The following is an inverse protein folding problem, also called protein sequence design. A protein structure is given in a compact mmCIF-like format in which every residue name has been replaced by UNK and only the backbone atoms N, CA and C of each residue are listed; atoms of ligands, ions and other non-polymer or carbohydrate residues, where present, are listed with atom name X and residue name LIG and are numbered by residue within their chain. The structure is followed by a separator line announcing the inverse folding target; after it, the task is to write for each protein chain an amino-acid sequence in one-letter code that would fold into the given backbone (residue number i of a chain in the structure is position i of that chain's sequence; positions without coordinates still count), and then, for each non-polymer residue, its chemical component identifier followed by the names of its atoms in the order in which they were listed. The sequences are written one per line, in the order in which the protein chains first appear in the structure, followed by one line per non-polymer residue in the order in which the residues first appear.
data_IF_601537938206
#
_entry.id   IF_601537938206
#
_cell.length_a   1.000
_cell.length_b   1.000
_cell.length_c   1.000
_cell.angle_alpha   90.00
_cell.angle_beta   90.00
_cell.angle_gamma   90.00
#
_symmetry.space_group_name_H-M   'P 1'
#
loop_
_entity.id
_entity.type
_entity.pdbx_description
1 polymer ?
#
# COMPACT_ATOMS: atom_id res chain seq x y z
N UNK A 1 -19.57 -6.72 -12.18
CA UNK A 1 -19.87 -6.09 -13.50
C UNK A 1 -18.12 -7.11 -13.44
N UNK A 2 -17.96 -6.83 -15.40
CA UNK A 2 -16.80 -7.93 -15.96
C UNK A 2 -15.64 -7.02 -15.42
N UNK A 3 -14.45 -8.18 -15.26
CA UNK A 3 -13.32 -7.33 -14.68
C UNK A 3 -12.46 -6.18 -15.49
N UNK A 4 -12.47 -5.28 -14.78
CA UNK A 4 -11.78 -4.42 -16.21
C UNK A 4 -10.07 -5.15 -16.90
N UNK A 5 -9.85 -4.32 -18.34
CA UNK A 5 -8.25 -4.88 -18.81
C UNK A 5 -7.23 -5.18 -18.02
N UNK A 6 -7.18 -3.82 -17.04
CA UNK A 6 -6.04 -3.54 -15.25
C UNK A 6 -6.41 -4.36 -14.49
N UNK A 7 -7.48 -4.82 -14.55
CA UNK A 7 -7.60 -5.84 -13.53
C UNK A 7 -7.52 -7.19 -13.79
N UNK A 8 -7.42 -7.75 -14.94
CA UNK A 8 -7.02 -8.78 -16.06
C UNK A 8 -5.33 -8.76 -16.19
N UNK A 9 -4.61 -7.54 -16.03
CA UNK A 9 -3.06 -7.60 -16.07
C UNK A 9 -2.90 -7.97 -14.41
N UNK A 10 -3.66 -7.29 -13.70
CA UNK A 10 -3.18 -7.49 -12.35
C UNK A 10 -3.39 -8.98 -11.59
N UNK A 11 -4.35 -9.39 -12.29
CA UNK A 11 -4.98 -11.44 -11.91
C UNK A 11 -3.61 -11.99 -12.90
N UNK A 12 -3.07 -11.88 -13.68
CA UNK A 12 -2.08 -12.47 -14.72
C UNK A 12 -0.84 -12.02 -14.12
N UNK A 13 -0.86 -10.70 -13.39
CA UNK A 13 0.47 -10.65 -12.49
C UNK A 13 0.04 -11.81 -11.38
N UNK A 14 0.02 -11.36 -10.47
CA UNK A 14 -0.59 -12.29 -8.85
C UNK A 14 -0.28 -13.20 -9.40
N UNK A 15 -0.88 -14.09 -10.14
CA UNK A 15 -0.38 -15.73 -10.54
C UNK A 15 1.03 -15.84 -10.60
N UNK A 16 2.12 -15.29 -12.02
CA UNK A 16 3.08 -14.79 -12.52
C UNK A 16 3.83 -15.01 -10.84
N UNK A 17 3.50 -13.87 -9.74
CA UNK A 17 4.31 -13.27 -8.76
C UNK A 17 4.03 -14.94 -8.01
N UNK A 18 3.14 -15.65 -7.87
CA UNK A 18 2.38 -17.11 -6.78
C UNK A 18 3.61 -17.90 -7.40
N UNK A 19 4.18 -18.09 -8.12
CA UNK A 19 4.80 -19.42 -8.84
C UNK A 19 6.12 -19.03 -7.96
N UNK A 20 6.73 -17.92 -7.55
CA UNK A 20 8.33 -17.49 -6.62
C UNK A 20 7.61 -17.31 -5.05
N UNK A 21 8.45 -16.60 -5.05
CA UNK A 21 8.48 -15.97 -3.61
C UNK A 21 8.06 -14.58 -3.63
N UNK A 22 6.76 -14.04 -3.62
CA UNK A 22 6.90 -12.57 -3.78
C UNK A 22 6.71 -11.69 -3.05
N UNK A 23 7.35 -12.12 -1.71
CA UNK A 23 7.88 -11.50 -0.64
C UNK A 23 9.19 -11.05 -1.19
N UNK A 24 9.59 -12.40 -1.29
CA UNK A 24 11.36 -11.87 -2.05
C UNK A 24 11.59 -10.87 -3.46
N UNK A 25 10.42 -11.53 -4.24
CA UNK A 25 10.57 -10.47 -5.68
C UNK A 25 10.12 -8.58 -5.27
N UNK A 26 9.33 -8.51 -4.33
CA UNK A 26 9.37 -7.49 -3.82
C UNK A 26 10.07 -6.48 -2.54
N UNK A 27 11.10 -7.64 -2.32
CA UNK A 27 12.26 -7.00 -1.44
C UNK A 27 11.64 -7.00 0.41
N UNK A 28 10.48 -7.19 0.58
CA UNK A 28 9.97 -7.52 1.51
C UNK A 28 10.36 -8.49 2.70
N UNK A 29 10.98 -9.70 1.64
CA UNK A 29 11.46 -10.95 2.46
C UNK A 29 13.15 -10.55 2.97
N UNK A 30 13.47 -9.60 3.08
CA UNK A 30 14.73 -9.14 3.30
C UNK A 30 14.73 -8.66 4.15
N UNK A 31 16.16 -8.53 5.30
CA UNK A 31 16.29 -7.66 6.82
C UNK A 31 15.77 -6.17 6.15
N UNK A 32 16.58 -5.49 5.61
CA UNK A 32 15.62 -4.14 5.38
C UNK A 32 14.19 -3.99 4.94
N UNK A 33 13.81 -5.00 4.15
CA UNK A 33 12.60 -4.96 3.91
C UNK A 33 11.44 -5.06 4.50
N UNK A 34 11.83 -6.26 5.61
CA UNK A 34 11.24 -6.11 7.55
C UNK A 34 10.93 -5.11 8.11
N UNK A 35 11.98 -4.38 7.94
CA UNK A 35 12.21 -3.28 8.71
C UNK A 35 11.33 -2.02 8.02
N UNK A 36 11.19 -2.06 6.92
CA UNK A 36 10.33 -1.13 6.17
C UNK A 36 8.33 -1.43 6.26
N UNK A 37 8.64 -2.90 5.94
CA UNK A 37 7.14 -3.43 6.32
C UNK A 37 6.81 -3.09 7.65
N UNK A 38 6.97 -3.32 8.28
CA UNK A 38 6.95 -2.83 10.35
C UNK A 38 6.97 -0.99 10.26
N UNK A 39 7.57 -0.48 10.06
CA UNK A 39 7.47 0.85 9.96
C UNK A 39 6.21 1.13 9.40
N UNK A 40 5.97 1.07 7.81
CA UNK A 40 4.51 1.12 7.35
C UNK A 40 3.67 1.11 7.60
N UNK A 41 3.69 -0.58 8.23
CA UNK A 41 2.25 -0.97 8.79
C UNK A 41 1.86 -0.08 10.18
N UNK A 42 3.21 0.07 11.20
CA UNK A 42 3.45 0.85 12.36
C UNK A 42 2.48 2.34 11.94
N UNK A 43 2.81 3.32 11.05
CA UNK A 43 2.26 4.43 10.23
C UNK A 43 1.22 4.20 10.15
N UNK A 44 0.88 3.47 8.91
CA UNK A 44 -0.92 2.90 8.69
C UNK A 44 -1.49 2.98 10.19
N UNK A 45 -1.44 2.27 10.47
CA UNK A 45 -2.13 1.75 12.03
C UNK A 45 -2.27 2.61 12.69
N UNK A 46 -1.42 3.48 12.66
CA UNK A 46 -1.62 4.94 14.07
C UNK A 46 -2.27 5.32 13.34
N UNK A 47 -2.43 6.24 11.94
CA UNK A 47 -3.26 7.00 11.52
C UNK A 47 -4.57 6.46 11.07
N UNK A 48 -4.43 5.53 11.08
CA UNK A 48 -6.17 4.89 10.96
C UNK A 48 -6.68 4.41 12.39
N UNK A 49 -6.17 4.64 12.94
CA UNK A 49 -6.82 4.84 14.68
C UNK A 49 -7.16 3.17 14.86
N UNK A 50 -6.34 1.62 14.58
CA UNK A 50 -6.58 0.27 14.37
C UNK A 50 -6.07 -0.07 15.54
N UNK A 51 -7.57 -0.23 16.09
CA UNK A 51 -7.49 -1.35 17.62
C UNK A 51 -9.12 -2.04 17.65
N UNK A 52 -9.38 -2.91 18.89
CA UNK A 52 -10.27 -3.31 19.03
C UNK A 52 -11.53 -2.61 18.85
N UNK A 53 -12.90 -3.27 18.32
CA UNK A 53 -13.73 -1.87 18.06
C UNK A 53 -13.61 -0.97 16.42
N UNK A 54 -12.69 -0.85 16.38
CA UNK A 54 -12.05 -0.61 14.32
C UNK A 54 -12.58 -1.06 13.43
N UNK A 55 -13.28 -1.13 12.20
CA UNK A 55 -13.72 -2.06 11.69
C UNK A 55 -13.06 -1.96 10.01
N UNK A 56 -11.37 -2.57 9.71
CA UNK A 56 -10.91 -2.12 8.45
C UNK A 56 -10.98 -2.62 7.41
N UNK A 57 -10.70 -2.16 6.45
CA UNK A 57 -10.83 -2.65 4.40
C UNK A 57 -9.22 -2.76 4.51
N UNK A 58 -8.68 -3.42 4.23
CA UNK A 58 -7.16 -3.54 3.52
C UNK A 58 -7.11 -3.62 2.16
N UNK A 59 -7.18 -3.04 1.47
CA UNK A 59 -6.96 -2.78 -0.24
C UNK A 59 -5.32 -3.59 -0.35
N UNK A 60 -5.67 -5.07 -1.36
CA UNK A 60 -4.40 -5.58 -2.20
C UNK A 60 -3.65 -6.05 -1.07
N UNK A 61 -4.19 -7.17 0.20
CA UNK A 61 -3.30 -7.34 0.89
C UNK A 61 -2.30 -8.23 0.15
N UNK A 62 -2.01 -8.71 -1.15
CA UNK A 62 -1.35 -10.12 -1.58
C UNK A 62 -1.50 -10.88 -0.93
N UNK A 63 0.06 -11.44 -0.09
CA UNK A 63 0.27 -12.64 0.65
C UNK A 63 0.01 -12.40 2.00
N UNK A 64 -0.75 -11.04 2.59
CA UNK A 64 -0.91 -11.43 3.90
C UNK A 64 0.15 -10.82 4.87
N UNK A 65 1.07 -9.85 4.08
CA UNK A 65 2.29 -9.83 4.56
C UNK A 65 1.72 -8.55 5.89
N UNK A 66 1.35 -7.54 5.35
CA UNK A 66 0.49 -6.11 5.89
C UNK A 66 -0.42 -6.73 7.14
N UNK A 67 -1.70 -7.52 5.99
CA UNK A 67 -2.29 -7.76 6.91
C UNK A 67 -2.06 -8.41 8.80
N UNK A 68 -1.34 -9.35 8.58
CA UNK A 68 -0.30 -10.04 9.43
C UNK A 68 0.26 -8.70 10.86
N UNK A 69 0.77 -7.56 9.87
CA UNK A 69 0.89 -6.51 11.60
C UNK A 69 -0.06 -5.73 11.82
N UNK A 70 -1.33 -5.45 10.84
CA UNK A 70 -2.67 -4.81 10.96
C UNK A 70 -3.37 -5.43 12.06
N UNK A 71 -3.56 -6.97 12.17
CA UNK A 71 -4.05 -7.86 12.35
C UNK A 71 -3.62 -7.85 14.54
N UNK A 72 -2.52 -7.39 14.52
CA UNK A 72 -1.97 -6.75 15.87
C UNK A 72 -2.64 -5.93 16.40
N UNK A 73 -3.28 -5.02 16.05
CA UNK A 73 -4.20 -4.00 16.56
C UNK A 73 -5.34 -4.44 17.22
N UNK A 74 -6.04 -6.31 16.97
CA UNK A 74 -7.41 -6.47 17.72
C UNK A 74 -8.21 -5.70 16.58
N UNK A 75 -8.15 -4.32 15.45
CA UNK A 75 -9.04 -4.61 14.89
C UNK A 75 -9.52 -5.32 13.77
N UNK A 76 -11.04 -5.56 13.27
CA UNK A 76 -11.64 -6.34 12.34
C UNK A 76 -11.49 -5.76 11.01
N UNK A 77 -10.91 -6.88 10.57
CA UNK A 77 -9.65 -6.84 8.95
C UNK A 77 -10.56 -7.46 7.67
N UNK A 78 -11.39 -6.47 6.89
CA UNK A 78 -11.66 -7.32 5.47
C UNK A 78 -10.64 -6.87 5.07
N UNK A 79 -9.50 -7.82 4.50
CA UNK A 79 -8.54 -8.39 3.35
C UNK A 79 -8.64 -8.26 2.27
N UNK A 80 -8.40 -7.77 1.23
CA UNK A 80 -8.94 -7.71 -0.02
C UNK A 80 -7.87 -8.21 -0.65
N UNK A 81 -7.79 -8.72 -1.64
CA UNK A 81 -7.20 -9.08 -3.14
C UNK A 81 -8.07 -9.54 -4.15
N UNK A 82 -7.34 -9.18 -4.95
CA UNK A 82 -7.81 -10.03 -7.13
C UNK A 82 -7.01 -10.86 -7.39
N UNK A 83 -6.04 -11.67 -6.53
CA UNK A 83 -5.24 -12.74 -7.23
C UNK A 83 -5.70 -13.43 -5.85
N UNK A 84 -6.45 -14.82 -5.96
CA UNK A 84 -7.04 -15.83 -5.59
C UNK A 84 -5.42 -16.78 -5.14
N UNK A 85 -4.62 -16.66 -5.83
CA UNK A 85 -3.27 -17.14 -5.73
C UNK A 85 -2.90 -16.57 -4.23
N UNK A 86 -2.54 -15.47 -4.56
CA UNK A 86 -2.05 -14.61 -3.41
C UNK A 86 -2.73 -14.78 -2.13
N UNK A 87 -4.03 -14.65 -2.24
CA UNK A 87 -5.05 -14.92 -1.00
C UNK A 87 -4.48 -16.67 -0.62
N UNK A 88 -4.42 -17.60 -0.78
CA UNK A 88 -3.80 -18.57 -0.96
C UNK A 88 -2.79 -18.61 0.35
N UNK A 89 -1.88 -17.94 -0.40
CA UNK A 89 -0.98 -17.63 1.06
C UNK A 89 -0.98 -16.60 2.16
N UNK A 90 -2.03 -15.96 1.73
CA UNK A 90 -2.52 -15.23 3.00
C UNK A 90 -3.00 -15.90 3.78
N UNK A 91 -4.09 -16.89 3.62
CA UNK A 91 -4.82 -17.85 4.58
C UNK A 91 -3.86 -18.89 5.35
N UNK A 92 -2.66 -19.18 4.74
CA UNK A 92 -1.90 -19.97 5.60
C UNK A 92 -1.12 -19.44 6.38
N UNK A 93 -1.24 -18.04 6.59
CA UNK A 93 -0.61 -17.00 8.17
C UNK A 93 -1.57 -17.61 9.16
N UNK A 94 -2.81 -18.47 8.96
CA UNK A 94 -3.52 -18.30 10.20
C UNK A 94 -3.75 -17.21 11.17
N UNK A 95 -4.28 -16.08 10.91
CA UNK A 95 -4.53 -15.02 11.47
C UNK A 95 -5.65 -14.94 12.39
N UNK A 96 -5.49 -13.80 13.04
CA UNK A 96 -7.10 -14.30 14.40
C UNK A 96 -8.30 -13.82 13.60
N UNK A 97 -9.09 -14.69 13.90
CA UNK A 97 -10.45 -14.87 13.36
C UNK A 97 -11.15 -13.47 13.46
N UNK A 98 -10.93 -11.85 13.72
CA UNK A 98 -11.32 -11.07 13.09
C UNK A 98 -10.37 -10.46 12.06
N UNK A 99 -9.85 -11.48 11.35
CA UNK A 99 -9.35 -10.94 9.92
C UNK A 99 -9.87 -12.20 8.88
N UNK A 100 -10.92 -11.55 8.07
CA UNK A 100 -11.34 -12.19 6.86
C UNK A 100 -10.73 -11.99 5.41
N UNK A 101 -10.65 -12.80 4.34
CA UNK A 101 -9.56 -13.13 3.47
C UNK A 101 -11.02 -12.69 2.40
N UNK A 102 -11.15 -11.84 1.48
CA UNK A 102 -12.03 -11.93 0.40
C UNK A 102 -11.12 -11.52 -1.50
N UNK A 103 -12.05 -12.43 -2.02
CA UNK A 103 -11.32 -12.51 -3.37
C UNK A 103 -12.28 -11.72 -4.37
N UNK A 104 -11.78 -10.42 -4.69
CA UNK A 104 -12.67 -9.62 -5.36
C UNK A 104 -11.74 -8.43 -6.19
N UNK A 105 -12.72 -7.89 -7.48
CA UNK A 105 -12.10 -6.91 -7.40
C UNK A 105 -12.22 -5.54 -6.58
N UNK A 106 -11.71 -4.50 -6.37
CA UNK A 106 -11.85 -3.41 -5.49
C UNK A 106 -13.16 -2.58 -5.80
N UNK A 107 -12.67 -2.21 -7.12
CA UNK A 107 -14.32 -1.57 -7.53
C UNK A 107 -15.33 -2.57 -7.53
N UNK A 108 -15.60 -3.99 -7.29
CA UNK A 108 -16.49 -4.37 -6.94
C UNK A 108 -17.37 -4.28 -5.30
N UNK A 109 -16.50 -4.16 -4.73
CA UNK A 109 -17.20 -3.83 -3.11
C UNK A 109 -18.68 -3.08 -3.00
N UNK A 110 -19.52 -3.30 -2.26
CA UNK A 110 -20.33 -2.09 -1.92
C UNK A 110 -20.23 -1.62 -0.72
N UNK A 111 -20.67 -0.52 -1.04
CA UNK A 111 -20.63 0.78 0.13
C UNK A 111 -22.19 0.68 1.41
N UNK A 112 -22.32 -0.56 1.16
CA UNK A 112 -23.82 -0.68 2.06
C UNK A 112 -23.30 -1.20 3.61
N UNK A 113 -21.99 -1.54 3.93
CA UNK A 113 -21.58 -1.84 4.88
C UNK A 113 -20.04 -0.91 5.11
N UNK A 114 -20.10 0.77 5.46
CA UNK A 114 -18.91 1.41 5.21
C UNK A 114 -17.75 1.00 6.80
N UNK A 115 -16.72 1.32 6.22
CA UNK A 115 -15.64 0.97 7.16
C UNK A 115 -15.08 2.19 7.98
N UNK A 116 -14.50 1.50 9.01
CA UNK A 116 -14.19 3.36 9.74
C UNK A 116 -12.35 3.44 9.27
N UNK A 117 -12.11 2.56 8.82
CA UNK A 117 -10.69 2.90 7.73
C UNK A 117 -10.62 2.43 6.63
N UNK A 118 -9.76 2.61 5.54
CA UNK A 118 -9.64 2.40 4.39
C UNK A 118 -7.78 1.95 3.96
N UNK A 119 -6.95 0.91 4.46
CA UNK A 119 -5.12 1.16 4.59
C UNK A 119 -4.57 0.14 3.45
N UNK A 120 -3.73 0.33 3.32
CA UNK A 120 -3.06 -1.02 2.40
C UNK A 120 -2.08 -0.25 2.08
N UNK A 121 -1.05 -1.30 1.52
CA UNK A 121 0.68 -0.78 0.96
C UNK A 121 1.20 -1.21 -0.75
N UNK A 122 1.40 -0.18 -1.19
CA UNK A 122 2.07 -0.47 -2.31
C UNK A 122 0.71 -1.18 -3.18
N UNK A 123 -0.20 -0.26 -3.40
CA UNK A 123 -1.41 -0.70 -3.95
C UNK A 123 -2.31 0.21 -5.20
N UNK A 124 -2.14 1.27 -4.37
CA UNK A 124 -3.17 2.31 -5.55
C UNK A 124 -2.57 2.92 -6.52
N UNK A 125 -1.01 2.67 -6.91
CA UNK A 125 -0.45 2.92 -8.01
C UNK A 125 -1.07 1.55 -9.15
N UNK A 126 -1.18 0.53 -8.67
CA UNK A 126 -2.15 -0.42 -9.65
C UNK A 126 -3.53 -0.11 -10.07
N UNK A 127 -4.22 1.13 -9.50
CA UNK A 127 -5.08 1.44 -9.55
C UNK A 127 -5.74 2.58 -10.40
N UNK A 128 -6.94 2.87 -10.72
CA UNK A 128 -7.14 3.94 -11.98
C UNK A 128 -7.43 4.91 -10.46
N UNK A 129 -6.07 5.70 -10.18
CA UNK A 129 -6.07 6.45 -8.68
C UNK A 129 -7.79 7.53 -8.49
N UNK A 130 -7.82 8.55 -9.50
CA UNK A 130 -9.53 8.97 -9.35
C UNK A 130 -10.71 7.80 -8.80
N UNK A 131 -10.73 7.31 -9.65
CA UNK A 131 -11.94 5.84 -9.51
C UNK A 131 -11.85 5.16 -8.16
N UNK A 132 -10.27 5.17 -7.77
CA UNK A 132 -10.10 4.41 -6.12
C UNK A 132 -10.17 5.37 -5.49
N UNK A 133 -10.09 6.54 -5.56
CA UNK A 133 -9.88 7.52 -4.18
C UNK A 133 -11.42 7.97 -4.07
N UNK A 134 -12.10 7.89 -5.06
CA UNK A 134 -13.79 8.17 -5.26
C UNK A 134 -14.52 7.27 -4.62
N UNK A 135 -13.84 6.13 -4.79
CA UNK A 135 -14.78 4.49 -4.39
C UNK A 135 -14.61 4.27 -2.77
N UNK A 136 -13.05 4.54 -2.42
CA UNK A 136 -12.52 4.67 -1.07
C UNK A 136 -13.52 5.38 -0.19
N UNK A 137 -13.96 6.86 -0.69
CA UNK A 137 -14.54 7.59 -0.04
C UNK A 137 -16.10 7.40 0.13
N UNK A 138 -16.70 6.25 -0.88
CA UNK A 138 -17.81 6.23 -0.43
C UNK A 138 -17.96 4.72 0.51
N UNK A 139 -16.98 3.89 0.62
CA UNK A 139 -16.42 3.10 1.78
C UNK A 139 -16.46 3.11 2.59
N UNK A 140 -15.60 4.40 2.69
CA UNK A 140 -15.59 5.13 4.22
C UNK A 140 -16.99 5.56 5.35
N UNK A 141 -16.75 5.36 6.26
CA UNK A 141 -18.08 6.45 7.34
C UNK A 141 -17.46 7.80 7.53
N UNK A 142 -18.84 8.80 7.28
CA UNK A 142 -18.41 10.09 7.86
C UNK A 142 -16.93 10.21 8.69
N UNK A 143 -16.03 10.91 8.97
CA UNK A 143 -15.29 10.79 9.54
C UNK A 143 -14.05 9.62 9.42
N UNK A 144 -14.30 8.54 8.58
CA UNK A 144 -13.33 7.43 8.56
C UNK A 144 -11.89 8.12 7.49
N UNK A 145 -11.34 7.54 7.94
CA UNK A 145 -9.57 7.46 7.39
C UNK A 145 -8.93 7.15 6.63
N UNK A 146 -8.81 7.07 5.78
CA UNK A 146 -7.59 6.52 4.44
C UNK A 146 -6.63 6.29 4.99
N UNK A 147 -5.45 5.53 4.91
CA UNK A 147 -3.87 5.50 5.27
C UNK A 147 -3.36 4.08 4.70
N UNK A 148 -2.43 5.09 3.31
CA UNK A 148 -1.52 4.36 2.83
C UNK A 148 -0.19 4.64 2.35
N UNK A 149 0.44 3.54 1.89
CA UNK A 149 2.42 3.86 1.78
C UNK A 149 2.39 3.78 0.57
N UNK A 150 2.98 4.41 -0.68
CA UNK A 150 3.05 4.03 -2.03
C UNK A 150 4.55 4.70 -2.61
N UNK A 151 4.45 4.23 -3.50
CA UNK A 151 5.84 4.62 -4.17
C UNK A 151 5.83 6.45 -4.85
N UNK A 152 6.85 6.58 -4.66
CA UNK A 152 7.19 8.50 -4.92
C UNK A 152 7.81 8.41 -6.05
N UNK A 153 7.19 9.08 -6.86
CA UNK A 153 7.77 9.37 -8.25
C UNK A 153 8.83 10.35 -8.47
N UNK A 154 9.35 11.10 -6.98
CA UNK A 154 10.15 11.93 -7.31
C UNK A 154 11.73 11.12 -6.77
N UNK A 155 11.82 10.01 -6.19
CA UNK A 155 12.83 9.18 -6.42
C UNK A 155 13.28 8.49 -7.82
N UNK A 156 14.82 9.17 -7.42
CA UNK A 156 15.12 9.06 -8.96
C UNK A 156 14.95 7.80 -9.20
N UNK A 157 15.60 6.35 -8.49
CA UNK A 157 15.17 5.37 -8.92
C UNK A 157 13.54 4.60 -9.82
N UNK A 158 13.10 5.32 -9.17
CA UNK A 158 11.52 4.72 -8.76
C UNK A 158 10.90 5.67 -10.42
N UNK A 159 11.74 6.72 -10.21
CA UNK A 159 11.62 7.63 -12.00
C UNK A 159 11.57 6.94 -13.01
N UNK A 160 12.84 6.22 -13.22
CA UNK A 160 13.48 5.95 -14.07
C UNK A 160 12.77 4.39 -13.99
N UNK A 161 12.59 3.51 -13.20
CA UNK A 161 11.71 2.40 -13.23
C UNK A 161 10.76 2.36 -13.91
N UNK A 162 9.74 3.27 -13.38
CA UNK A 162 8.61 3.64 -13.91
C UNK A 162 8.15 4.22 -15.42
N UNK A 163 9.69 5.07 -16.23
CA UNK A 163 9.29 5.76 -17.19
C UNK A 163 10.20 4.93 -18.11
N UNK A 164 10.75 3.68 -18.11
CA UNK A 164 11.51 3.35 -18.83
C UNK A 164 11.29 2.02 -18.96
N UNK A 165 10.53 1.59 -20.22
CA UNK A 165 10.02 0.55 -20.25
C UNK A 165 10.58 -1.23 -20.39
N UNK A 166 11.19 -0.85 -20.84
CA UNK A 166 12.68 -2.00 -20.70
C UNK A 166 12.77 -2.74 -19.01
N UNK A 167 13.36 -1.11 -18.38
CA UNK A 167 13.81 -1.46 -17.01
C UNK A 167 12.09 -2.19 -16.27
N UNK A 168 11.24 -1.51 -16.35
CA UNK A 168 10.13 -1.47 -15.34
C UNK A 168 9.56 -2.95 -16.14
N UNK A 169 9.92 -3.50 -17.29
CA UNK A 169 9.53 -5.10 -17.69
C UNK A 169 10.55 -5.95 -16.92
N UNK A 170 11.74 -5.51 -16.71
CA UNK A 170 12.77 -6.26 -16.11
C UNK A 170 12.46 -6.20 -14.38
N UNK A 171 11.92 -5.02 -14.13
CA UNK A 171 11.54 -4.97 -12.73
C UNK A 171 10.39 -5.68 -12.03
N UNK A 172 9.70 -6.33 -13.10
CA UNK A 172 8.40 -7.03 -12.70
C UNK A 172 7.24 -6.39 -12.53
N UNK A 173 7.79 -4.97 -12.79
CA UNK A 173 6.46 -3.97 -12.72
C UNK A 173 5.18 -4.83 -13.65
N UNK A 174 3.65 -4.44 -13.36
CA UNK A 174 2.84 -4.32 -14.42
C UNK A 174 2.68 -3.36 -15.01
N UNK A 175 2.44 -3.91 -16.64
CA UNK A 175 2.06 -2.53 -17.76
C UNK A 175 1.67 -1.15 -17.01
N UNK A 176 0.47 -1.14 -16.09
CA UNK A 176 -0.17 -0.21 -15.63
C UNK A 176 0.21 0.24 -14.55
N UNK A 177 1.16 0.18 -13.65
CA UNK A 177 2.06 0.56 -12.79
C UNK A 177 2.56 2.22 -12.68
N UNK A 178 2.48 3.12 -11.79
CA UNK A 178 2.66 4.02 -11.54
C UNK A 178 3.55 4.35 -10.33
N UNK A 179 3.60 5.79 -10.24
CA UNK A 179 3.84 6.19 -8.65
C UNK A 179 3.41 7.62 -8.67
N UNK A 180 3.71 8.12 -7.70
CA UNK A 180 2.93 9.15 -7.11
C UNK A 180 3.56 10.51 -7.32
N UNK A 181 2.88 11.37 -7.85
CA UNK A 181 3.65 13.22 -7.29
C UNK A 181 2.61 13.60 -6.19
N UNK A 182 3.53 13.57 -4.57
CA UNK A 182 2.41 14.48 -3.22
C UNK A 182 1.75 15.70 -3.59
N UNK A 183 1.90 16.13 -4.12
CA UNK A 183 1.57 17.77 -4.39
C UNK A 183 -0.02 17.03 -5.62
N UNK A 184 0.05 16.55 -6.65
CA UNK A 184 -1.30 16.02 -7.54
C UNK A 184 -1.83 15.16 -6.53
N UNK A 185 -1.66 14.09 -6.07
CA UNK A 185 -2.11 13.23 -5.36
C UNK A 185 -3.11 13.94 -4.34
N UNK A 186 -2.72 15.10 -3.39
CA UNK A 186 -3.21 15.95 -2.47
C UNK A 186 -4.32 16.74 -3.20
N UNK A 187 -3.74 17.38 -4.39
CA UNK A 187 -4.79 18.26 -5.21
C UNK A 187 -6.36 17.51 -5.38
N UNK A 188 -6.11 16.02 -5.90
CA UNK A 188 -6.97 15.10 -6.50
C UNK A 188 -7.76 14.67 -4.96
N UNK A 189 -7.52 14.00 -3.94
CA UNK A 189 -7.57 13.67 -2.63
C UNK A 189 -8.59 15.15 -2.28
N UNK A 190 -8.07 16.23 -2.21
CA UNK A 190 -9.13 17.39 -2.14
C UNK A 190 -10.40 17.32 -2.42
N UNK A 191 -10.18 17.55 -4.22
CA UNK A 191 -11.36 17.85 -5.42
C UNK A 191 -11.93 17.00 -4.83
N UNK A 192 -11.69 15.42 -4.72
CA UNK A 192 -12.61 14.56 -4.36
C UNK A 192 -13.01 14.83 -2.47
N UNK A 193 -13.08 15.35 -2.06
CA UNK A 193 -13.54 15.80 -0.85
C UNK A 193 -13.07 15.23 0.42
N UNK A 194 -12.18 14.68 0.23
CA UNK A 194 -11.08 14.25 1.62
C UNK A 194 -10.35 15.58 2.44
N UNK A 195 -10.43 15.53 3.50
CA UNK A 195 -10.16 16.39 4.87
C UNK A 195 -8.90 15.85 5.17
N UNK A 196 -8.43 17.16 6.17
CA UNK A 196 -6.54 16.30 6.53
C UNK A 196 -6.12 15.58 6.23
N UNK A 197 -5.42 16.56 4.91
CA UNK A 197 -5.14 15.47 3.91
C UNK A 197 -3.37 15.79 4.23
N UNK A 198 -2.64 14.63 4.45
CA UNK A 198 -1.48 14.00 5.08
C UNK A 198 -0.60 13.83 4.04
N UNK A 199 0.44 13.60 3.32
CA UNK A 199 1.01 13.19 2.43
C UNK A 199 2.58 13.63 2.61
N UNK A 200 3.16 12.61 3.22
CA UNK A 200 4.82 12.49 3.67
C UNK A 200 5.61 11.78 3.07
N UNK A 201 6.99 11.90 2.27
CA UNK A 201 7.84 11.30 1.76
C UNK A 201 8.78 10.69 3.17
N UNK A 202 8.96 9.18 2.76
CA UNK A 202 9.51 8.58 3.65
C UNK A 202 10.22 7.40 3.23
N UNK A 203 11.24 6.81 3.92
CA UNK A 203 11.71 5.79 3.50
C UNK A 203 13.21 5.76 2.54
N UNK A 204 14.45 5.60 3.04
CA UNK A 204 15.52 5.46 2.69
C UNK A 204 15.99 4.04 2.79
N UNK A 205 15.37 3.24 3.14
CA UNK A 205 15.89 2.21 3.38
C UNK A 205 15.97 1.27 1.99
N UNK A 206 17.07 1.06 1.00
CA UNK A 206 16.37 -0.16 -0.23
C UNK A 206 16.56 -1.16 0.41
N UNK A 207 15.84 -1.81 -0.10
CA UNK A 207 15.70 -3.49 0.28
C UNK A 207 17.11 -3.98 0.05
N UNK A 208 17.87 -3.89 -0.82
CA UNK A 208 19.16 -4.22 -0.86
C UNK A 208 20.23 -4.32 0.21
N UNK A 209 20.04 -3.14 1.16
CA UNK A 209 20.73 -3.08 2.28
C UNK A 209 20.86 -4.04 3.14
N UNK A 210 22.30 -4.48 2.92
CA UNK A 210 22.89 -5.87 4.08
C UNK A 210 22.44 -5.54 5.23
N UNK A 211 22.20 -6.51 5.98
CA UNK A 211 21.60 -5.95 7.92
C UNK A 211 22.64 -5.59 8.48
N UNK A 212 24.29 -5.53 8.31
CA UNK A 212 25.28 -4.53 8.65
C UNK A 212 25.18 -3.47 8.78
N UNK A 213 24.10 -2.90 7.70
CA UNK A 213 24.27 -1.63 7.48
C UNK A 213 23.03 -0.64 7.24
N UNK A 214 22.02 -2.26 8.24
CA UNK A 214 20.39 -1.35 7.98
C UNK A 214 20.26 0.26 9.08
N UNK A 215 20.95 -0.15 10.19
CA UNK A 215 20.56 0.38 11.58
C UNK A 215 21.26 1.82 10.96
N UNK A 216 22.44 1.90 10.59
CA UNK A 216 23.14 3.07 10.08
C UNK A 216 22.62 3.66 9.02
N UNK A 217 22.02 3.09 7.82
CA UNK A 217 21.21 4.10 6.92
C UNK A 217 19.62 4.30 7.04
N UNK A 218 19.34 3.72 7.92
CA UNK A 218 17.76 4.19 8.68
C UNK A 218 17.93 4.96 9.01
N UNK A 219 19.14 5.71 10.49
CA UNK A 219 19.01 6.94 11.22
C UNK A 219 19.44 8.22 10.17
N UNK A 220 20.26 7.65 9.13
CA UNK A 220 20.56 8.60 8.15
C UNK A 220 19.07 8.85 7.24
N UNK A 221 18.39 8.21 7.04
CA UNK A 221 17.30 8.10 5.97
C UNK A 221 16.41 9.11 7.03
N UNK A 222 16.11 8.50 8.51
CA UNK A 222 14.79 9.02 9.60
C UNK A 222 15.95 11.19 9.92
N UNK A 223 17.17 10.95 9.35
CA UNK A 223 17.61 12.74 9.46
C UNK A 223 17.29 13.42 7.92
N UNK A 224 17.61 12.53 6.68
CA UNK A 224 16.75 12.95 5.74
C UNK A 224 15.58 13.43 5.85
N UNK A 225 14.47 12.59 5.93
CA UNK A 225 13.37 12.58 6.03
C UNK A 225 12.98 14.14 6.80
N UNK A 226 14.11 14.56 7.59
CA UNK A 226 13.82 15.99 8.83
C UNK A 226 14.15 16.86 7.80
N UNK A 227 14.95 17.11 6.83
CA UNK A 227 15.44 18.45 5.81
C UNK A 227 14.18 18.45 4.79
N UNK A 228 13.92 19.38 4.53
CA UNK A 228 12.60 19.68 3.57
C UNK A 228 13.22 19.39 2.01
N UNK A 229 14.26 19.39 1.93
CA UNK A 229 14.55 19.45 0.27
C UNK A 229 15.04 17.92 0.26
N UNK A 230 15.90 17.10 1.09
CA UNK A 230 15.88 16.15 0.83
C UNK A 230 15.11 14.49 1.00
N UNK A 231 13.83 14.85 1.93
CA UNK A 231 12.76 14.41 2.26
C UNK A 231 11.85 14.50 0.70
N UNK A 232 11.97 14.98 -0.11
CA UNK A 232 11.33 15.01 -1.22
C UNK A 232 11.88 13.77 -2.06
N UNK A 233 12.65 13.44 -2.25
CA UNK A 233 13.51 11.93 -2.84
C UNK A 233 13.14 10.63 -2.06
N UNK A 234 13.06 10.53 -1.06
CA UNK A 234 12.36 9.47 -0.25
C UNK A 234 11.84 8.03 -1.36
N UNK A 235 12.12 7.04 -0.77
CA UNK A 235 11.61 5.71 -1.70
C UNK A 235 9.83 5.76 -1.50
N UNK A 236 9.34 6.14 -0.67
CA UNK A 236 7.69 6.17 -0.46
C UNK A 236 7.29 7.54 0.13
N UNK A 237 5.54 7.65 -0.65
CA UNK A 237 4.96 8.38 0.61
C UNK A 237 4.12 7.74 1.21
N UNK A 238 3.93 8.41 2.57
CA UNK A 238 2.77 7.60 3.56
C UNK A 238 1.94 9.15 3.53
N UNK A 239 0.36 8.50 3.17
CA UNK A 239 -0.59 9.16 2.51
C UNK A 239 -2.27 8.90 3.70
N UNK A 240 -2.74 9.77 4.15
CA UNK A 240 -3.51 9.82 4.92
C UNK A 240 -4.73 10.78 4.24
N UNK A 241 -5.90 10.76 4.69
CA UNK A 241 -6.90 11.85 4.55
C UNK A 241 -8.15 11.22 5.33
N UNK A 242 -9.21 11.99 5.74
CA UNK A 242 -10.01 11.62 6.34
C UNK A 242 -11.24 11.89 5.51
N UNK A 243 -12.24 11.35 5.72
CA UNK A 243 -13.62 11.35 4.74
C UNK A 243 -14.77 12.72 5.23
N UNK A 244 -14.92 13.43 4.97
CA UNK A 244 -15.61 14.59 5.40
C UNK A 244 -17.19 14.06 5.69
#
# INVERSE_FOLDING_TARGET
MPVSQRGQNEITHGKKLSENNPEQIWGWGTPAGKIRAERRAGLISAAAGLRSGVRALEIGCGTGLFTEYFARSGAEIVALDISEELLTSARQRNLSERVSFVCSPFEALSADDPFDAVIGSSVLHHLDIVSALSHIQRLLKPGGVMSFAEPNMLNPQIMVQKNVPWIKARMGDSPDESAFFRWRLAALMQAIGFRDIHIVPLDWLHPAIPLSLTDFIQKVGETFEKIPLLREFAGSLYIQGCRS
#
